data_IF_300315963170
#
_entry.id   IF_300315963170
#
_cell.length_a   1.000
_cell.length_b   1.000
_cell.length_c   1.000
_cell.angle_alpha   90.00
_cell.angle_beta   90.00
_cell.angle_gamma   90.00
#
_symmetry.space_group_name_H-M   'P 1'
#
loop_
_entity.id
_entity.type
_entity.pdbx_description
1 polymer ?
#
# COMPACT_ATOMS: atom_id res chain seq x y z
N UNK A 1 -11.90 -3.36 23.85
CA UNK A 1 -12.61 -3.42 22.17
C UNK A 1 -11.27 -2.77 21.45
N UNK A 2 -10.77 -1.92 21.70
CA UNK A 2 -9.60 -1.79 20.70
C UNK A 2 -8.37 -2.85 20.39
N UNK A 3 -7.98 -3.75 21.35
CA UNK A 3 -6.74 -4.82 21.60
C UNK A 3 -7.19 -5.87 21.01
N UNK A 4 -8.65 -6.24 20.52
CA UNK A 4 -8.41 -7.35 19.92
C UNK A 4 -8.18 -7.08 17.89
N UNK A 5 -8.12 -5.97 17.81
CA UNK A 5 -8.36 -5.52 16.63
C UNK A 5 -6.70 -5.48 15.90
N UNK A 6 -6.28 -4.68 17.28
CA UNK A 6 -4.15 -4.79 16.89
C UNK A 6 -3.65 -5.83 16.45
N UNK A 7 -4.28 -7.09 16.93
CA UNK A 7 -3.85 -8.36 16.38
C UNK A 7 -3.17 -8.81 14.66
N UNK A 8 -4.33 -7.85 13.78
CA UNK A 8 -4.55 -8.15 12.68
C UNK A 8 -4.50 -6.82 11.97
N UNK A 9 -4.22 -5.75 12.70
CA UNK A 9 -3.70 -4.61 11.51
C UNK A 9 -2.90 -4.42 11.29
N UNK A 10 -2.94 -3.32 9.97
CA UNK A 10 -1.48 -3.87 9.36
C UNK A 10 -0.54 -2.84 9.52
N UNK A 11 -0.78 -1.86 9.64
CA UNK A 11 0.16 -1.01 10.30
C UNK A 11 1.22 -1.72 11.78
N UNK A 12 0.57 -2.61 12.56
CA UNK A 12 1.31 -3.26 13.74
C UNK A 12 1.69 -4.86 12.85
N UNK A 13 1.80 -4.99 11.64
CA UNK A 13 2.66 -5.71 11.49
C UNK A 13 3.43 -5.71 9.90
N UNK A 14 3.52 -4.46 9.88
CA UNK A 14 4.21 -3.88 8.78
C UNK A 14 5.60 -3.91 8.58
N UNK A 15 6.40 -3.55 9.97
CA UNK A 15 7.69 -4.04 10.26
C UNK A 15 8.21 -5.44 9.91
N UNK A 16 7.38 -6.18 9.96
CA UNK A 16 7.85 -7.48 9.72
C UNK A 16 7.96 -7.45 7.97
N UNK A 17 7.55 -7.00 7.26
CA UNK A 17 7.51 -7.54 5.53
C UNK A 17 9.18 -6.88 5.02
N UNK A 18 9.75 -7.60 5.07
CA UNK A 18 10.94 -7.82 4.33
C UNK A 18 11.43 -7.86 2.82
N UNK A 19 10.29 -7.94 2.34
CA UNK A 19 10.07 -8.07 0.17
C UNK A 19 10.02 -6.61 0.21
N UNK A 20 10.58 -6.44 -1.23
CA UNK A 20 10.30 -5.52 -1.83
C UNK A 20 8.53 -5.32 -1.79
N UNK A 21 7.98 -3.93 -1.59
CA UNK A 21 6.23 -3.91 -1.85
C UNK A 21 6.02 -2.89 -3.04
N UNK A 22 5.14 -3.09 -3.46
CA UNK A 22 4.50 -1.89 -4.78
C UNK A 22 3.11 -1.14 -3.86
N UNK A 23 3.06 -0.25 -3.25
CA UNK A 23 1.96 0.08 -2.50
C UNK A 23 0.96 1.22 -3.35
N UNK A 24 0.27 1.18 -3.55
CA UNK A 24 -0.89 2.51 -4.73
C UNK A 24 -2.36 2.91 -3.64
N UNK A 25 -2.35 3.92 -3.39
CA UNK A 25 -3.74 4.50 -3.18
C UNK A 25 -4.38 5.55 -3.73
N UNK A 26 -5.52 5.98 -3.34
CA UNK A 26 -6.19 6.79 -3.99
C UNK A 26 -6.77 8.64 -3.22
N UNK A 27 -6.26 10.00 -3.74
CA UNK A 27 -6.76 10.62 -3.15
C UNK A 27 -8.22 10.97 -2.62
N UNK A 28 -9.03 10.41 -3.61
CA UNK A 28 -10.90 10.83 -4.10
C UNK A 28 -10.95 9.17 -3.15
N UNK A 29 -10.37 8.03 -2.30
CA UNK A 29 -10.81 7.18 -2.08
C UNK A 29 -11.54 7.48 -0.23
N UNK A 30 -12.86 6.96 -0.33
CA UNK A 30 -13.41 7.36 0.89
C UNK A 30 -13.68 5.66 1.84
N UNK A 31 -13.37 4.53 1.00
CA UNK A 31 -13.44 3.83 1.56
C UNK A 31 -12.27 2.97 2.49
N UNK A 32 -11.12 3.30 1.52
CA UNK A 32 -9.88 2.94 2.38
C UNK A 32 -9.16 4.37 2.16
N UNK A 33 -9.54 5.11 3.23
CA UNK A 33 -8.55 6.55 3.18
C UNK A 33 -7.13 6.33 3.30
N UNK A 34 -6.52 7.58 2.38
CA UNK A 34 -5.27 7.65 2.36
C UNK A 34 -4.41 7.51 3.60
N UNK A 35 -4.99 8.29 4.42
CA UNK A 35 -4.19 8.37 5.83
C UNK A 35 -3.72 7.02 6.04
N UNK A 36 -4.71 6.01 6.25
CA UNK A 36 -4.33 4.84 7.03
C UNK A 36 -3.41 3.78 5.97
N UNK A 37 -4.12 3.64 4.72
CA UNK A 37 -2.47 3.39 3.74
C UNK A 37 -1.30 4.36 4.03
N UNK A 38 -1.35 5.47 3.83
CA UNK A 38 0.45 5.90 4.35
C UNK A 38 0.53 5.96 5.44
N UNK A 39 0.32 5.50 6.39
CA UNK A 39 0.34 5.30 7.96
C UNK A 39 1.05 4.05 7.23
N UNK A 40 0.35 3.08 7.36
CA UNK A 40 1.04 1.87 7.59
C UNK A 40 2.02 1.18 5.86
N UNK A 41 2.29 2.64 5.54
CA UNK A 41 3.24 1.88 4.39
C UNK A 41 4.48 2.67 4.90
N UNK A 42 4.72 3.77 5.70
CA UNK A 42 5.71 4.21 6.31
C UNK A 42 6.74 3.59 7.68
N UNK A 43 5.70 2.47 7.78
CA UNK A 43 6.16 1.39 8.94
C UNK A 43 6.91 -0.29 8.27
N UNK A 44 6.75 0.39 7.22
CA UNK A 44 7.68 -0.83 6.06
C UNK A 44 8.99 -0.58 5.88
N UNK A 45 9.82 -1.53 6.78
CA UNK A 45 11.25 -0.59 7.02
C UNK A 45 12.12 -1.33 6.22
N UNK A 46 13.17 -1.25 5.18
CA UNK A 46 14.25 -1.91 4.86
C UNK A 46 14.30 -2.65 3.55
N UNK A 47 13.33 -2.51 2.62
CA UNK A 47 13.23 -2.62 1.15
C UNK A 47 12.75 -1.58 0.41
N UNK A 48 13.03 -2.07 -0.74
CA UNK A 48 12.74 -1.04 -2.41
C UNK A 48 11.45 -0.96 -2.32
N UNK A 49 10.78 -0.16 -1.56
CA UNK A 49 9.23 0.30 -1.20
C UNK A 49 8.88 1.00 -2.76
N UNK A 50 7.95 1.13 -3.55
CA UNK A 50 7.56 1.85 -4.60
C UNK A 50 6.03 2.10 -4.31
N UNK A 51 5.63 3.30 -4.37
CA UNK A 51 4.44 4.23 -3.95
C UNK A 51 4.05 5.11 -5.12
N UNK A 52 2.76 4.49 -5.61
CA UNK A 52 1.99 5.12 -6.74
C UNK A 52 0.60 5.94 -6.17
N UNK A 53 0.46 6.74 -6.51
CA UNK A 53 -0.52 8.12 -6.24
C UNK A 53 -1.37 8.14 -7.05
N UNK A 54 -3.06 8.16 -7.04
CA UNK A 54 -3.54 8.65 -7.71
C UNK A 54 -4.79 9.27 -7.60
N UNK A 55 -4.33 10.69 -8.01
CA UNK A 55 -4.74 12.09 -7.57
C UNK A 55 -6.43 12.04 -7.95
N UNK A 56 -6.89 11.45 -8.73
CA UNK A 56 -8.47 11.75 -9.27
C UNK A 56 -9.23 10.08 -9.11
N UNK A 57 -8.84 8.86 -8.68
CA UNK A 57 -9.57 7.83 -8.27
C UNK A 57 -10.37 8.02 -7.34
N UNK A 58 -11.01 7.12 -7.08
CA UNK A 58 -11.49 6.58 -5.55
C UNK A 58 -10.77 5.48 -5.51
N UNK A 59 -12.14 4.21 -5.09
CA UNK A 59 -11.97 2.75 -4.76
C UNK A 59 -11.86 1.65 -5.67
N UNK A 60 -10.81 2.37 -6.77
CA UNK A 60 -10.25 1.80 -8.16
C UNK A 60 -9.60 2.37 -8.70
N UNK A 61 -8.81 1.40 -9.58
CA UNK A 61 -7.84 1.05 -10.59
C UNK A 61 -8.34 0.92 -12.09
N UNK A 62 -7.42 1.99 -12.51
CA UNK A 62 -7.23 0.95 -14.01
C UNK A 62 -6.50 0.35 -14.78
N UNK A 63 -6.25 -0.07 -16.45
CA UNK A 63 -4.88 -0.73 -16.81
C UNK A 63 -4.24 -0.05 -16.71
N UNK A 64 -3.15 1.08 -16.07
CA UNK A 64 -2.06 2.18 -16.12
C UNK A 64 -1.52 1.03 -14.63
N UNK A 65 -2.60 0.88 -13.81
CA UNK A 65 -2.53 0.00 -12.40
C UNK A 65 -1.75 -1.29 -12.36
N UNK A 66 -2.49 -1.88 -13.81
CA UNK A 66 -2.23 -3.61 -13.79
C UNK A 66 -0.98 -3.09 -14.82
N UNK A 67 -0.63 -2.40 -15.61
CA UNK A 67 0.50 -2.82 -15.93
C UNK A 67 1.70 -1.78 -15.06
N UNK A 68 1.58 -1.51 -13.92
CA UNK A 68 2.70 -0.95 -13.08
C UNK A 68 3.10 -1.95 -12.51
N UNK A 69 2.20 -3.10 -12.03
CA UNK A 69 2.36 -4.27 -11.36
C UNK A 69 2.99 -4.82 -12.03
N UNK A 70 2.98 -5.51 -13.38
CA UNK A 70 4.11 -5.86 -14.09
C UNK A 70 5.53 -5.53 -13.89
N UNK A 71 5.43 -4.40 -14.37
CA UNK A 71 6.55 -3.79 -14.56
C UNK A 71 7.40 -3.53 -12.94
N UNK A 72 6.84 -3.53 -11.96
CA UNK A 72 7.52 -4.06 -10.28
C UNK A 72 7.99 -5.68 -10.42
N UNK A 73 7.02 -6.62 -10.86
CA UNK A 73 7.47 -7.65 -10.92
C UNK A 73 8.50 -8.21 -11.65
N UNK A 74 8.16 -7.54 -13.29
CA UNK A 74 9.50 -7.92 -14.10
C UNK A 74 11.26 -7.16 -13.44
N UNK A 75 10.95 -6.35 -12.87
CA UNK A 75 12.21 -5.33 -11.93
C UNK A 75 12.80 -6.32 -11.18
N UNK A 76 12.44 -7.06 -10.58
CA UNK A 76 12.49 -7.90 -9.38
C UNK A 76 12.77 -9.40 -9.34
N UNK A 77 12.23 -9.69 -10.65
CA UNK A 77 12.48 -11.49 -10.56
C UNK A 77 14.18 -11.43 -11.07
#
# INVERSE_FOLDING_TARGET
MLTTHSYFEAMNLADRITTPVLCSFSLLDLVCLTETIFAAYTYILGTSNEMIVYPFNGHWTGPDHTRAVYTFICKKS
#
